data_IF_251959319485
#
_entry.id   IF_251959319485
#
_cell.length_a   1.000
_cell.length_b   1.000
_cell.length_c   1.000
_cell.angle_alpha   90.00
_cell.angle_beta   90.00
_cell.angle_gamma   90.00
#
_symmetry.space_group_name_H-M   'P 1'
#
loop_
_entity.id
_entity.type
_entity.pdbx_description
1 polymer ?
#
# COMPACT_ATOMS: atom_id res chain seq x y z
N UNK A 1 13.22 -22.99 20.86
CA UNK A 1 13.31 -23.40 19.32
C UNK A 1 11.54 -23.06 18.49
N UNK A 2 10.76 -23.67 19.07
CA UNK A 2 9.80 -23.22 18.57
C UNK A 2 9.19 -21.60 18.17
N UNK A 3 9.86 -20.82 19.01
CA UNK A 3 9.78 -19.31 19.02
C UNK A 3 10.34 -18.73 17.73
N UNK A 4 11.43 -19.40 17.46
CA UNK A 4 12.48 -18.85 16.53
C UNK A 4 11.69 -19.79 14.88
N UNK A 5 11.04 -20.87 14.88
CA UNK A 5 10.84 -21.36 14.10
C UNK A 5 9.50 -20.80 13.98
N UNK A 6 8.48 -19.98 14.69
CA UNK A 6 6.86 -19.32 14.66
C UNK A 6 7.12 -18.08 13.60
N UNK A 7 8.03 -17.62 14.07
CA UNK A 7 8.73 -15.67 13.81
C UNK A 7 9.22 -16.12 12.25
N UNK A 8 10.08 -17.19 12.00
CA UNK A 8 10.58 -17.47 10.49
C UNK A 8 9.33 -17.70 9.30
N UNK A 9 8.19 -18.24 9.58
CA UNK A 9 7.18 -18.70 9.38
C UNK A 9 6.49 -17.51 9.18
N UNK A 10 6.03 -16.81 9.76
CA UNK A 10 5.42 -15.39 9.87
C UNK A 10 6.22 -14.36 9.24
N UNK A 11 7.19 -14.51 9.23
CA UNK A 11 8.55 -13.93 7.91
C UNK A 11 7.88 -13.74 6.80
N UNK A 12 8.00 -14.92 6.36
CA UNK A 12 7.91 -15.76 4.88
C UNK A 12 6.61 -15.72 4.64
N UNK A 13 5.97 -15.63 5.63
CA UNK A 13 4.40 -15.75 4.86
C UNK A 13 3.84 -14.28 4.85
N UNK A 14 4.48 -13.21 5.15
CA UNK A 14 4.53 -12.20 5.14
C UNK A 14 4.92 -11.73 3.97
N UNK A 15 6.14 -11.99 3.80
CA UNK A 15 6.55 -11.61 2.42
C UNK A 15 6.46 -12.66 1.66
N UNK A 16 5.68 -13.67 1.80
CA UNK A 16 5.01 -14.41 -0.14
C UNK A 16 3.90 -13.70 -0.04
N UNK A 17 2.82 -13.47 0.85
CA UNK A 17 1.90 -12.45 0.34
C UNK A 17 1.97 -11.15 -0.41
N UNK A 18 2.70 -10.24 0.55
CA UNK A 18 2.98 -9.10 -0.22
C UNK A 18 3.48 -9.20 -1.97
N UNK A 19 4.35 -10.27 -2.21
CA UNK A 19 5.20 -10.31 -3.10
C UNK A 19 4.54 -11.38 -4.29
N UNK A 20 3.77 -11.53 -3.78
CA UNK A 20 3.16 -12.83 -5.03
C UNK A 20 1.30 -12.53 -5.01
N UNK A 21 0.89 -12.06 -4.17
CA UNK A 21 -0.61 -11.73 -3.97
C UNK A 21 -0.52 -9.94 -4.29
N UNK A 22 -0.27 -9.51 -4.12
CA UNK A 22 -0.20 -7.85 -4.05
C UNK A 22 0.78 -7.79 -5.42
N UNK A 23 1.39 -8.28 -5.95
CA UNK A 23 2.46 -7.41 -6.87
C UNK A 23 2.35 -7.75 -8.41
N UNK A 24 0.47 -8.32 -8.99
CA UNK A 24 0.33 -8.61 -9.83
C UNK A 24 -0.89 -7.43 -10.67
N UNK A 25 -0.57 -6.07 -10.12
CA UNK A 25 -1.35 -5.58 -11.24
C UNK A 25 -0.18 -4.25 -12.02
N UNK A 26 0.47 -5.30 -12.61
CA UNK A 26 2.10 -4.87 -13.14
C UNK A 26 2.08 -5.15 -14.51
N UNK A 27 0.99 -5.94 -15.00
CA UNK A 27 0.88 -6.72 -16.69
C UNK A 27 0.98 -5.21 -17.55
N UNK A 28 2.02 -4.58 -18.06
CA UNK A 28 2.29 -4.09 -19.22
C UNK A 28 1.54 -4.57 -20.13
N UNK A 29 0.55 -4.52 -20.92
CA UNK A 29 0.46 -5.12 -22.25
C UNK A 29 0.82 -3.92 -23.50
N UNK A 30 1.90 -4.44 -24.23
CA UNK A 30 2.37 -3.95 -24.92
C UNK A 30 1.61 -4.13 -26.07
N UNK A 31 0.33 -3.29 -26.30
CA UNK A 31 -0.58 -3.25 -27.33
C UNK A 31 0.43 -2.45 -28.11
N UNK A 32 0.23 -2.79 -30.09
CA UNK A 32 0.96 -1.43 -31.33
C UNK A 32 0.30 -0.58 -30.87
N UNK A 33 0.98 0.85 -30.32
CA UNK A 33 0.61 1.60 -30.24
C UNK A 33 0.69 3.03 -31.41
N UNK A 34 -0.28 3.02 -32.73
CA UNK A 34 -0.15 3.82 -33.42
C UNK A 34 0.31 5.39 -32.78
N UNK A 35 2.05 5.45 -33.45
CA UNK A 35 2.66 6.39 -33.35
C UNK A 35 1.86 7.82 -32.80
N UNK A 36 1.44 8.23 -32.03
CA UNK A 36 0.42 9.67 -31.57
C UNK A 36 1.22 10.86 -32.02
N UNK A 37 0.99 11.97 -32.49
CA UNK A 37 1.79 13.19 -32.26
C UNK A 37 1.61 13.87 -31.01
N UNK A 38 2.62 14.85 -30.58
CA UNK A 38 2.32 15.02 -29.15
C UNK A 38 1.31 16.43 -29.47
N UNK A 39 1.38 16.88 -30.31
CA UNK A 39 -0.09 17.69 -30.29
C UNK A 39 -1.45 17.23 -30.50
N UNK A 40 -1.60 15.50 -30.70
CA UNK A 40 -3.02 14.99 -30.17
C UNK A 40 -2.85 14.46 -28.92
N UNK A 41 -2.03 14.73 -28.18
CA UNK A 41 -1.56 13.81 -26.53
C UNK A 41 -2.48 15.08 -26.19
N UNK A 42 -3.13 14.35 -24.55
CA UNK A 42 -4.28 15.10 -24.10
C UNK A 42 -3.55 15.47 -22.39
N UNK A 43 -2.46 16.25 -23.17
CA UNK A 43 -1.59 17.16 -22.07
C UNK A 43 -2.22 18.88 -22.50
N UNK A 44 -1.39 19.55 -20.94
CA UNK A 44 -1.12 20.76 -21.48
C UNK A 44 -0.54 21.41 -22.73
N UNK A 45 -1.05 22.90 -23.11
CA UNK A 45 0.22 23.23 -24.26
C UNK A 45 1.51 23.76 -23.51
N UNK A 46 1.69 24.08 -22.69
CA UNK A 46 2.95 23.95 -21.52
C UNK A 46 4.08 22.57 -22.09
N UNK A 47 3.29 21.32 -21.48
CA UNK A 47 3.58 20.19 -21.81
C UNK A 47 4.51 19.70 -23.32
N UNK A 48 3.12 20.43 -24.33
CA UNK A 48 3.34 20.27 -25.64
C UNK A 48 4.76 20.96 -26.06
N UNK A 49 4.98 21.96 -25.93
CA UNK A 49 6.29 22.66 -26.05
C UNK A 49 7.20 22.43 -25.73
N UNK A 50 7.06 21.84 -24.16
CA UNK A 50 8.37 21.38 -23.59
C UNK A 50 8.43 19.99 -24.65
N UNK A 51 8.40 19.06 -24.11
CA UNK A 51 8.11 17.45 -25.30
C UNK A 51 8.39 18.02 -26.87
N UNK A 52 7.98 18.73 -27.45
CA UNK A 52 8.45 19.38 -28.76
C UNK A 52 9.73 19.96 -29.06
N UNK A 53 10.36 20.11 -27.66
CA UNK A 53 11.76 20.93 -27.67
C UNK A 53 12.56 19.91 -26.93
N UNK A 54 12.17 19.08 -27.24
CA UNK A 54 13.05 17.47 -26.42
C UNK A 54 13.22 16.75 -27.51
N UNK A 55 12.34 16.83 -28.08
CA UNK A 55 12.50 15.86 -29.72
C UNK A 55 13.27 16.25 -30.80
N UNK A 56 13.14 17.64 -30.78
CA UNK A 56 13.97 18.50 -31.81
C UNK A 56 15.30 18.26 -31.51
N UNK A 57 15.73 18.24 -29.89
CA UNK A 57 16.94 17.84 -29.72
C UNK A 57 17.37 16.56 -29.32
N UNK A 58 16.51 15.64 -29.87
CA UNK A 58 16.72 13.86 -29.53
C UNK A 58 17.11 13.85 -28.54
N UNK A 59 16.69 14.39 -27.55
CA UNK A 59 16.71 13.62 -25.78
C UNK A 59 15.74 13.16 -25.51
N UNK A 60 14.49 12.86 -26.54
CA UNK A 60 13.00 12.05 -26.27
C UNK A 60 12.35 11.68 -27.47
N UNK A 61 12.28 10.56 -28.05
CA UNK A 61 11.39 10.45 -28.83
C UNK A 61 9.96 10.31 -28.79
N UNK A 62 8.75 10.59 -30.08
CA UNK A 62 7.56 10.55 -29.97
C UNK A 62 6.72 9.39 -29.06
N UNK A 63 7.42 8.23 -29.60
CA UNK A 63 6.76 6.80 -29.31
C UNK A 63 6.93 6.94 -27.67
N UNK A 64 8.00 6.97 -26.84
CA UNK A 64 8.23 7.18 -25.63
C UNK A 64 7.65 8.12 -24.96
N UNK A 65 6.97 9.63 -25.64
CA UNK A 65 6.20 10.27 -25.00
C UNK A 65 5.08 10.18 -24.94
N UNK A 66 4.10 9.12 -25.94
CA UNK A 66 3.14 9.31 -26.38
C UNK A 66 2.89 7.92 -25.41
N UNK A 67 3.80 7.26 -24.88
CA UNK A 67 3.42 5.67 -24.59
C UNK A 67 3.23 6.72 -22.89
N UNK A 68 4.19 7.06 -22.70
CA UNK A 68 4.33 7.95 -21.31
C UNK A 68 3.15 8.79 -20.97
N UNK A 69 2.28 9.15 -21.76
CA UNK A 69 1.35 9.97 -21.43
C UNK A 69 0.54 9.09 -21.43
N UNK A 70 -0.32 7.79 -22.46
CA UNK A 70 -1.21 7.28 -22.33
C UNK A 70 -0.59 5.89 -20.79
N UNK A 71 0.37 5.69 -20.55
CA UNK A 71 0.65 5.38 -18.80
C UNK A 71 0.07 6.19 -18.56
N UNK A 72 0.34 7.46 -17.94
CA UNK A 72 0.04 8.45 -17.13
C UNK A 72 -1.53 9.29 -17.28
N UNK A 73 -2.15 8.75 -17.95
CA UNK A 73 -3.74 9.22 -18.27
C UNK A 73 -4.72 8.93 -17.44
N UNK A 74 -5.47 9.69 -16.90
CA UNK A 74 -6.30 9.54 -15.73
C UNK A 74 -7.30 8.60 -16.39
N UNK A 75 -7.43 7.33 -15.52
CA UNK A 75 -8.31 6.12 -15.85
C UNK A 75 -8.73 5.82 -14.48
N UNK A 76 -10.10 5.76 -14.78
CA UNK A 76 -11.00 5.73 -13.96
C UNK A 76 -10.90 4.82 -12.75
N UNK A 77 -10.25 3.77 -13.35
CA UNK A 77 -10.10 1.77 -12.73
C UNK A 77 -8.57 1.84 -11.97
N UNK A 78 -7.85 3.28 -12.28
CA UNK A 78 -6.72 3.26 -11.73
C UNK A 78 -6.55 2.88 -10.24
N UNK A 79 -7.03 2.97 -9.12
CA UNK A 79 -7.00 2.70 -7.51
C UNK A 79 -8.01 1.43 -8.07
N UNK A 80 -8.07 0.41 -7.81
CA UNK A 80 -9.20 -0.94 -7.61
C UNK A 80 -9.49 -0.97 -5.63
N UNK A 81 -10.45 -0.32 -5.27
CA UNK A 81 -10.86 -0.77 -3.88
C UNK A 81 -11.19 -1.59 -3.36
N UNK A 82 -10.07 -2.15 -2.81
CA UNK A 82 -10.39 -3.80 -2.30
C UNK A 82 -11.32 -3.73 -0.54
N UNK A 83 -12.50 -3.90 -0.75
CA UNK A 83 -13.63 -3.94 0.78
C UNK A 83 -12.85 -4.86 1.85
N UNK A 84 -12.18 -5.84 1.04
CA UNK A 84 -11.47 -6.74 1.71
C UNK A 84 -9.94 -6.59 2.64
N UNK A 85 -9.33 -5.88 1.99
CA UNK A 85 -8.43 -5.03 2.50
C UNK A 85 -8.83 -4.13 3.80
N UNK A 86 -9.61 -3.23 3.45
CA UNK A 86 -10.04 -2.41 4.03
C UNK A 86 -10.76 -3.05 5.20
N UNK A 87 -12.02 -3.94 5.21
CA UNK A 87 -12.00 -4.48 6.56
C UNK A 87 -10.60 -5.46 7.16
N UNK A 88 -9.85 -5.84 6.66
CA UNK A 88 -8.50 -6.68 7.42
C UNK A 88 -7.72 -5.72 8.12
N UNK A 89 -7.55 -4.52 7.48
CA UNK A 89 -7.09 -3.35 7.89
C UNK A 89 -7.64 -3.18 9.26
N UNK A 90 -8.82 -2.79 9.52
CA UNK A 90 -9.93 -2.06 10.50
C UNK A 90 -10.06 -3.17 11.68
N UNK A 91 -9.57 -5.06 11.00
CA UNK A 91 -10.03 -5.70 11.94
C UNK A 91 -8.39 -6.20 12.67
N UNK A 92 -7.62 -5.86 12.26
CA UNK A 92 -5.99 -5.66 12.73
C UNK A 92 -5.74 -4.49 13.53
N UNK A 93 -6.51 -3.47 13.69
CA UNK A 93 -6.22 -2.46 13.95
C UNK A 93 -7.00 -2.55 15.26
N UNK A 94 -8.72 -2.90 15.36
CA UNK A 94 -8.97 -3.18 16.99
C UNK A 94 -8.62 -4.10 17.53
N UNK A 95 -7.74 -5.44 17.27
CA UNK A 95 -7.45 -6.71 17.92
C UNK A 95 -6.04 -6.34 18.31
N UNK A 96 -4.83 -4.97 17.73
CA UNK A 96 -4.32 -4.45 18.39
C UNK A 96 -4.33 -3.79 19.54
N UNK A 97 -5.71 -2.42 19.39
CA UNK A 97 -6.19 -1.95 20.51
C UNK A 97 -6.64 -2.50 21.64
N UNK A 98 -7.10 -4.02 21.09
CA UNK A 98 -7.35 -4.88 21.72
C UNK A 98 -6.46 -5.33 22.88
N UNK A 99 -5.49 -5.96 23.03
CA UNK A 99 -3.96 -6.31 22.99
C UNK A 99 -3.83 -5.20 24.31
N UNK A 100 -3.28 -4.05 23.32
CA UNK A 100 -3.08 -2.98 23.92
C UNK A 100 -3.00 -2.71 25.42
N UNK A 101 -5.06 -2.39 24.91
CA UNK A 101 -5.88 -2.30 26.31
C UNK A 101 -5.61 -3.63 27.28
N UNK A 102 -5.59 -4.88 26.85
CA UNK A 102 -5.64 -5.95 28.05
C UNK A 102 -4.15 -5.91 28.62
N UNK A 103 -3.48 -5.71 27.68
CA UNK A 103 -1.90 -6.10 28.32
C UNK A 103 -1.66 -4.44 30.02
N UNK A 104 -1.95 -3.55 28.97
CA UNK A 104 -1.73 -2.24 30.07
C UNK A 104 -2.83 -2.52 31.29
N UNK A 105 -4.52 -2.94 31.03
CA UNK A 105 -5.16 -3.11 32.46
C UNK A 105 -4.07 -4.35 33.20
N UNK A 106 -3.46 -5.09 32.88
CA UNK A 106 -2.66 -6.61 33.69
C UNK A 106 -1.49 -5.80 34.27
N UNK A 107 -0.82 -4.76 34.07
CA UNK A 107 0.39 -4.12 34.40
C UNK A 107 -0.49 -3.02 35.52
N UNK A 108 -1.76 -2.59 35.23
CA UNK A 108 -2.14 -1.53 35.79
C UNK A 108 -2.83 -1.83 37.18
N UNK A 109 -3.21 -3.16 36.60
CA UNK A 109 -3.78 -3.66 38.36
C UNK A 109 -2.44 -4.73 39.03
N UNK A 110 -1.39 -5.03 38.46
CA UNK A 110 -0.24 -5.09 39.54
C UNK A 110 0.42 -4.08 40.43
N UNK A 111 0.53 -2.81 39.37
CA UNK A 111 1.06 -1.71 39.96
C UNK A 111 -0.17 -0.98 41.32
N UNK A 112 -1.65 -1.00 41.11
CA UNK A 112 -2.47 -0.90 41.69
C UNK A 112 -1.90 -1.69 42.98
N UNK A 113 -1.97 -3.37 43.13
CA UNK A 113 -1.57 -4.02 44.02
C UNK A 113 -1.06 -3.94 44.63
N UNK A 114 0.21 -3.15 44.35
CA UNK A 114 1.51 -3.28 44.68
C UNK A 114 2.00 -1.88 45.72
N UNK A 115 0.57 -0.76 44.97
CA UNK A 115 0.77 0.62 45.89
C UNK A 115 -0.37 0.83 46.73
N UNK A 116 -1.63 0.02 46.53
CA UNK A 116 -2.46 -0.29 47.72
C UNK A 116 -3.25 -1.40 48.19
N UNK A 117 -2.45 -2.65 48.36
CA UNK A 117 -2.70 -3.48 48.57
C UNK A 117 -3.88 -4.26 47.54
N UNK A 118 -4.29 -5.77 48.01
CA UNK A 118 -5.10 -6.62 47.70
C UNK A 118 -6.70 -5.56 47.72
N UNK A 119 -7.75 -5.78 46.43
CA UNK A 119 -8.96 -4.81 47.03
C UNK A 119 -9.88 -5.55 48.07
N UNK A 120 -10.01 -4.74 48.94
CA UNK A 120 -10.87 -5.06 50.26
C UNK A 120 -12.17 -5.27 49.36
N UNK A 121 -12.66 -7.09 49.34
CA UNK A 121 -13.92 -7.22 49.23
C UNK A 121 -14.32 -7.99 47.81
N UNK A 122 -14.40 -9.50 48.23
CA UNK A 122 -14.78 -10.00 46.63
C UNK A 122 -15.30 -11.51 47.38
N UNK A 123 -16.73 -11.02 48.07
CA UNK A 123 -17.56 -12.23 47.86
C UNK A 123 -18.64 -11.46 47.73
N UNK A 124 -18.94 -11.89 46.73
CA UNK A 124 -20.70 -12.08 46.07
C UNK A 124 -20.39 -12.44 44.95
#
# INVERSE_FOLDING_TARGET
MADAAFLLALLFLTLFVTTFVFADDGTSSSADQDVVSIEELPISAEEKGQFTKMTELEMVDEETVAASVSANAPQDDRYSFSWLALAGTVALALAYLGFVYAASFKEYREVVRARFGPPEGGSL
#
